data_IF_833225465431
#
_entry.id   IF_833225465431
#
_cell.length_a   1.000
_cell.length_b   1.000
_cell.length_c   1.000
_cell.angle_alpha   90.00
_cell.angle_beta   90.00
_cell.angle_gamma   90.00
#
_symmetry.space_group_name_H-M   'P 1'
#
loop_
_entity.id
_entity.type
_entity.pdbx_description
1 polymer ?
#
# COMPACT_ATOMS: atom_id res chain seq x y z
N UNK A 1 8.62 4.87 -26.29
CA UNK A 1 7.64 3.58 -25.92
C UNK A 1 8.37 3.22 -24.46
N UNK A 2 9.75 2.71 -24.50
CA UNK A 2 10.46 2.47 -22.91
C UNK A 2 10.56 3.25 -21.47
N UNK A 3 10.55 4.37 -22.02
CA UNK A 3 10.10 4.91 -20.34
C UNK A 3 9.14 4.79 -19.91
N UNK A 4 7.55 4.72 -20.67
CA UNK A 4 6.39 4.46 -20.24
C UNK A 4 6.39 3.32 -19.54
N UNK A 5 7.26 2.19 -20.03
CA UNK A 5 6.70 0.94 -19.61
C UNK A 5 8.09 1.07 -18.43
N UNK A 6 8.97 1.54 -18.34
CA UNK A 6 9.85 1.38 -17.03
C UNK A 6 9.09 2.35 -15.82
N UNK A 7 8.04 3.12 -16.23
CA UNK A 7 7.23 3.91 -15.05
C UNK A 7 6.61 3.01 -14.44
N UNK A 8 5.55 2.42 -15.84
CA UNK A 8 4.47 1.37 -15.10
C UNK A 8 4.98 0.36 -14.43
N UNK A 9 6.25 -0.29 -14.94
CA UNK A 9 7.18 -1.11 -13.86
C UNK A 9 7.41 -0.53 -12.21
N UNK A 10 7.83 0.62 -12.36
CA UNK A 10 7.84 0.90 -11.56
C UNK A 10 6.58 1.32 -10.26
N UNK A 11 5.82 1.35 -10.64
CA UNK A 11 4.29 1.90 -10.25
C UNK A 11 4.11 1.01 -9.56
N UNK A 12 3.77 -0.66 -10.69
CA UNK A 12 3.80 -1.75 -10.08
C UNK A 12 4.40 -2.46 -8.56
N UNK A 13 5.57 -2.35 -9.00
CA UNK A 13 6.73 -2.70 -7.94
C UNK A 13 6.19 -1.66 -6.40
N UNK A 14 5.78 -0.38 -6.22
CA UNK A 14 5.27 0.19 -5.57
C UNK A 14 3.94 -0.56 -4.60
N UNK A 15 3.42 -0.05 -5.75
CA UNK A 15 1.77 -0.84 -5.00
C UNK A 15 1.73 -2.35 -4.39
N UNK A 16 3.07 -3.05 -5.30
CA UNK A 16 3.35 -4.34 -4.76
C UNK A 16 3.99 -4.02 -3.29
N UNK A 17 4.85 -3.51 -2.98
CA UNK A 17 5.34 -3.20 -1.76
C UNK A 17 4.03 -2.31 -0.37
N UNK A 18 3.25 -2.26 -1.11
CA UNK A 18 2.28 -1.63 -0.05
C UNK A 18 1.73 -2.69 0.95
N UNK A 19 0.93 -3.16 -0.18
CA UNK A 19 0.18 -4.57 -0.42
C UNK A 19 1.10 -5.58 0.76
N UNK A 20 1.97 -5.74 0.64
CA UNK A 20 3.23 -6.62 1.34
C UNK A 20 3.43 -5.48 2.79
N UNK A 21 3.35 -5.01 2.90
CA UNK A 21 3.74 -3.78 4.11
C UNK A 21 2.91 -4.04 5.26
N UNK A 22 1.09 -3.93 4.39
CA UNK A 22 0.07 -3.72 5.15
C UNK A 22 -0.33 -5.33 5.99
N UNK A 23 -0.11 -6.59 4.72
CA UNK A 23 -0.21 -7.56 5.16
C UNK A 23 0.70 -8.18 6.05
N UNK A 24 1.48 -7.52 6.48
CA UNK A 24 3.02 -7.86 7.45
C UNK A 24 2.24 -7.17 8.49
N UNK A 25 2.24 -5.93 8.65
CA UNK A 25 1.50 -5.36 10.00
C UNK A 25 0.52 -5.64 10.31
N UNK A 26 -0.72 -6.36 9.77
CA UNK A 26 -1.53 -7.02 9.95
C UNK A 26 -1.04 -8.16 10.62
N UNK A 27 -0.26 -9.38 10.01
CA UNK A 27 0.08 -10.87 10.44
C UNK A 27 0.91 -9.94 12.05
N UNK A 28 1.75 -9.15 12.08
CA UNK A 28 2.94 -9.41 12.95
C UNK A 28 2.12 -8.48 14.49
N UNK A 29 1.52 -7.08 13.76
CA UNK A 29 1.26 -6.48 15.37
C UNK A 29 -0.10 -6.94 15.54
N UNK A 30 -0.75 -7.71 15.40
CA UNK A 30 -2.37 -8.03 15.85
C UNK A 30 -3.59 -6.92 15.79
N UNK A 31 -2.81 -6.15 14.95
CA UNK A 31 -3.51 -4.34 15.03
C UNK A 31 -4.90 -5.06 14.63
N UNK A 32 -5.69 -3.61 14.31
CA UNK A 32 -6.74 -3.35 13.81
C UNK A 32 -6.76 -3.39 12.45
N UNK A 33 -7.48 -4.06 11.25
CA UNK A 33 -7.16 -3.45 9.59
C UNK A 33 -6.97 -1.91 9.71
N UNK A 34 -7.63 -1.26 10.31
CA UNK A 34 -7.79 0.56 9.88
C UNK A 34 -6.02 0.67 10.88
N UNK A 35 -6.05 0.64 11.95
CA UNK A 35 -4.26 1.14 12.26
C UNK A 35 -3.17 0.63 11.91
N UNK A 36 -3.17 -1.04 10.94
CA UNK A 36 -2.13 -1.79 10.08
C UNK A 36 -2.46 -1.01 8.68
N UNK A 37 -2.95 -0.35 8.69
CA UNK A 37 -3.64 0.35 6.90
C UNK A 37 -2.74 1.70 7.38
N UNK A 38 -2.82 2.29 8.43
CA UNK A 38 -2.29 3.89 8.68
C UNK A 38 -0.66 3.54 8.82
N UNK A 39 -0.24 2.63 9.54
CA UNK A 39 0.75 2.32 9.90
C UNK A 39 2.00 1.91 8.77
N UNK A 40 0.96 1.51 7.53
CA UNK A 40 1.59 1.08 6.17
C UNK A 40 1.68 2.23 5.73
N UNK A 41 0.54 3.24 5.64
CA UNK A 41 0.55 4.58 4.94
C UNK A 41 1.95 5.23 5.28
N UNK A 42 2.20 5.57 6.97
CA UNK A 42 3.32 6.06 7.85
C UNK A 42 4.55 5.70 7.21
N UNK A 43 4.92 4.04 7.19
CA UNK A 43 6.13 3.57 6.81
C UNK A 43 6.39 4.04 4.87
N UNK A 44 5.25 3.78 4.33
CA UNK A 44 5.06 3.93 2.95
C UNK A 44 5.96 5.14 2.60
N UNK A 45 4.98 6.50 3.10
CA UNK A 45 5.07 7.73 3.08
C UNK A 45 6.64 7.85 3.35
N UNK A 46 7.43 7.74 4.29
CA UNK A 46 8.72 7.53 5.11
C UNK A 46 9.95 7.22 3.35
N UNK A 47 9.48 6.53 3.47
CA UNK A 47 10.38 5.40 2.15
C UNK A 47 10.20 6.10 1.17
N UNK A 48 8.87 6.55 0.37
CA UNK A 48 8.46 7.25 -0.97
C UNK A 48 8.14 8.77 -0.92
N UNK A 49 8.14 9.47 0.31
CA UNK A 49 7.44 10.44 -0.17
C UNK A 49 6.26 10.68 -0.42
N UNK A 50 5.21 9.85 -0.91
CA UNK A 50 4.28 9.95 -1.25
C UNK A 50 3.11 8.80 -0.74
N UNK A 51 1.69 8.67 -0.21
CA UNK A 51 0.71 8.17 -0.72
C UNK A 51 0.81 6.97 -1.60
N UNK A 52 0.32 5.55 -1.51
CA UNK A 52 -0.05 5.25 -3.05
C UNK A 52 -1.46 5.04 -2.77
N UNK A 53 -2.32 6.28 -3.33
CA UNK A 53 -3.81 7.21 -3.09
C UNK A 53 -4.80 5.63 -3.36
N UNK A 54 -4.40 5.11 -5.06
CA UNK A 54 -4.89 4.09 -6.00
C UNK A 54 -5.27 3.01 -5.05
N UNK A 55 -3.86 2.35 -4.35
CA UNK A 55 -4.27 1.33 -3.52
C UNK A 55 -4.85 1.31 -2.31
N UNK A 56 -4.73 2.60 -1.53
CA UNK A 56 -5.47 3.04 -0.40
C UNK A 56 -6.77 3.07 -0.58
N UNK A 57 -7.20 3.47 -1.76
CA UNK A 57 -8.99 3.73 -2.27
C UNK A 57 -9.63 1.87 -2.41
N UNK A 58 -8.67 1.49 -2.61
CA UNK A 58 -9.25 0.11 -3.29
C UNK A 58 -9.07 -0.89 -1.73
N UNK A 59 -7.83 -0.79 -1.02
CA UNK A 59 -8.48 -1.74 0.54
C UNK A 59 -9.44 -0.77 1.05
N UNK A 60 -9.29 0.07 1.62
CA UNK A 60 -10.44 0.80 1.69
C UNK A 60 -12.15 0.73 1.19
N UNK A 61 -12.43 0.20 0.19
CA UNK A 61 -13.46 -0.43 -0.68
C UNK A 61 -13.76 -2.02 -0.21
N UNK A 62 -12.71 -2.50 -0.17
CA UNK A 62 -12.82 -4.01 -0.20
C UNK A 62 -13.12 -4.18 1.19
N UNK A 63 -12.80 -3.31 2.53
CA UNK A 63 -13.08 -3.76 4.03
C UNK A 63 -14.33 -3.33 4.27
N UNK A 64 -15.25 -2.39 3.09
CA UNK A 64 -16.50 -1.59 3.71
C UNK A 64 -17.31 -2.60 2.69
N UNK A 65 -17.27 -4.28 2.32
CA UNK A 65 -17.85 -5.10 1.81
C UNK A 65 -18.24 -5.92 2.78
N UNK A 66 -19.53 -6.19 3.39
CA UNK A 66 -20.12 -6.79 4.26
C UNK A 66 -19.97 -8.44 4.60
#
# INVERSE_FOLDING_TARGET
>A
MIKKFLTRLKIRKRQSFFIRLYLKTLKYSGERPETALDTACDVYYVYFGKIPTSVLEKLRKERDYP
#
